data_IF_656086882977
#
_entry.id   IF_656086882977
#
_cell.length_a   1.000
_cell.length_b   1.000
_cell.length_c   1.000
_cell.angle_alpha   90.00
_cell.angle_beta   90.00
_cell.angle_gamma   90.00
#
_symmetry.space_group_name_H-M   'P 1'
#
loop_
_entity.id
_entity.type
_entity.pdbx_description
1 polymer ?
#
# COMPACT_ATOMS: atom_id res chain seq x y z
N UNK A 1 19.41 -21.14 8.00
CA UNK A 1 18.77 -19.56 8.67
C UNK A 1 18.79 -18.93 6.74
N UNK A 2 17.12 -18.34 6.98
CA UNK A 2 17.16 -17.51 5.70
C UNK A 2 18.29 -16.30 5.69
N UNK A 3 18.58 -16.42 4.74
CA UNK A 3 20.06 -15.06 4.13
C UNK A 3 18.62 -13.38 3.93
N UNK A 4 19.37 -12.64 5.15
CA UNK A 4 18.98 -11.26 5.15
C UNK A 4 18.76 -10.55 3.26
N UNK A 5 19.63 -11.22 3.04
CA UNK A 5 19.39 -10.68 1.29
C UNK A 5 18.25 -11.30 0.86
N UNK A 6 17.55 -12.27 1.03
CA UNK A 6 16.57 -13.12 0.49
C UNK A 6 15.29 -11.96 0.77
N UNK A 7 14.88 -11.66 2.52
CA UNK A 7 14.29 -11.12 2.45
C UNK A 7 14.30 -9.72 2.23
N UNK A 8 15.50 -9.56 2.27
CA UNK A 8 15.04 -7.79 1.46
C UNK A 8 14.98 -8.06 -0.23
N UNK A 9 15.09 -8.64 -0.79
CA UNK A 9 14.82 -9.10 -1.96
C UNK A 9 13.56 -9.27 -2.35
N UNK A 10 12.17 -9.49 -0.93
CA UNK A 10 11.30 -9.30 -1.14
C UNK A 10 10.55 -8.39 -0.91
N UNK A 11 11.17 -7.22 -0.38
CA UNK A 11 10.69 -6.40 -0.17
C UNK A 11 10.31 -4.88 -1.42
N UNK A 12 9.67 -4.87 -1.58
CA UNK A 12 8.95 -3.61 -2.61
C UNK A 12 9.23 -2.47 -1.80
N UNK A 13 10.27 -1.46 -2.65
CA UNK A 13 10.88 -0.53 -2.11
C UNK A 13 9.97 0.98 -2.79
N UNK A 14 8.79 1.38 -2.17
CA UNK A 14 8.08 1.98 -2.73
C UNK A 14 7.58 3.29 -1.04
N UNK A 15 7.12 4.01 -1.43
CA UNK A 15 7.03 5.17 -0.15
C UNK A 15 5.54 5.89 -0.63
N UNK A 16 4.75 5.98 0.74
CA UNK A 16 3.39 6.01 0.59
C UNK A 16 3.04 8.10 0.94
N UNK A 17 2.72 8.49 0.71
CA UNK A 17 2.76 9.87 1.16
C UNK A 17 0.63 10.51 0.80
N UNK A 18 0.69 11.41 1.74
CA UNK A 18 0.99 11.95 3.02
C UNK A 18 0.39 10.71 4.13
N UNK A 19 1.15 10.82 5.33
CA UNK A 19 0.61 9.72 6.14
C UNK A 19 0.95 10.53 7.67
N UNK A 20 -0.22 10.87 8.22
CA UNK A 20 -1.86 10.85 8.11
C UNK A 20 -2.54 11.44 7.10
N UNK A 21 -3.13 10.99 6.39
CA UNK A 21 -4.08 11.56 5.28
C UNK A 21 -5.24 11.88 5.31
N UNK A 22 -5.94 13.02 4.83
CA UNK A 22 -6.94 13.26 5.10
C UNK A 22 -7.87 12.63 4.05
N UNK A 23 -7.11 12.48 2.75
CA UNK A 23 -8.56 11.85 2.12
C UNK A 23 -7.44 10.95 0.62
N UNK A 24 -6.73 11.07 0.35
CA UNK A 24 -5.64 10.09 -0.55
C UNK A 24 -4.26 9.96 -0.25
N UNK A 25 -4.06 9.09 -0.66
CA UNK A 25 -2.58 8.15 -0.80
C UNK A 25 -2.02 8.40 -1.80
N UNK A 26 -1.06 8.76 -2.04
CA UNK A 26 0.14 8.70 -3.37
C UNK A 26 0.86 7.26 -3.17
N UNK A 27 1.83 7.32 -4.27
CA UNK A 27 2.80 5.93 -4.46
C UNK A 27 3.93 6.75 -4.85
N UNK A 28 5.08 6.39 -4.36
CA UNK A 28 6.03 6.71 -5.53
C UNK A 28 7.33 5.70 -5.37
N UNK A 29 8.44 5.50 -6.59
CA UNK A 29 9.68 4.86 -6.13
C UNK A 29 9.31 3.26 -6.50
N UNK A 30 8.09 3.33 -7.04
CA UNK A 30 8.07 1.78 -8.39
C UNK A 30 8.47 1.75 -9.66
N UNK A 31 8.17 0.54 -10.11
CA UNK A 31 8.29 0.19 -11.79
C UNK A 31 7.35 1.17 -12.19
N UNK A 32 7.72 2.43 -12.95
CA UNK A 32 6.49 2.69 -13.39
C UNK A 32 5.69 1.63 -14.55
N UNK A 33 6.61 0.63 -15.23
CA UNK A 33 5.79 -0.22 -16.10
C UNK A 33 5.00 -1.09 -15.53
N UNK A 34 4.98 -1.31 -14.15
CA UNK A 34 4.89 -2.41 -13.51
C UNK A 34 3.21 -2.48 -13.27
N UNK A 35 2.62 -3.38 -12.77
CA UNK A 35 1.12 -4.15 -12.29
C UNK A 35 1.28 -4.41 -10.75
N UNK A 36 0.49 -3.40 -10.13
CA UNK A 36 0.22 -3.72 -8.77
C UNK A 36 -0.98 -3.88 -8.19
N UNK A 37 -0.88 -4.73 -7.01
CA UNK A 37 -2.46 -5.42 -6.90
C UNK A 37 -2.22 -4.62 -4.84
N UNK A 38 -3.35 -3.49 -4.47
CA UNK A 38 -3.18 -2.68 -3.41
C UNK A 38 -4.66 -3.41 -2.75
N UNK A 39 -4.24 -3.47 -1.29
CA UNK A 39 -5.41 -4.28 -0.57
C UNK A 39 -5.00 -3.45 0.71
N UNK A 40 -6.68 -2.74 0.89
CA UNK A 40 -6.86 -2.14 2.23
C UNK A 40 -7.70 -2.75 3.28
N UNK A 41 -6.96 -3.12 4.62
CA UNK A 41 -7.18 -3.82 5.58
C UNK A 41 -7.64 -2.73 6.97
N UNK A 42 -8.94 -2.67 7.29
CA UNK A 42 -9.17 -2.56 9.09
C UNK A 42 -8.78 -3.06 10.03
N UNK A 43 -8.84 -2.67 11.17
CA UNK A 43 -8.17 -3.07 12.19
C UNK A 43 -8.38 -4.06 12.84
N UNK A 44 -9.89 -4.46 12.10
CA UNK A 44 -10.28 -5.59 12.40
C UNK A 44 -10.51 -7.04 11.26
N UNK A 45 -9.03 -6.86 10.55
CA UNK A 45 -9.07 -7.92 9.72
C UNK A 45 -9.96 -7.80 8.39
N UNK A 46 -11.09 -6.60 8.50
CA UNK A 46 -11.70 -6.76 7.49
C UNK A 46 -11.56 -6.61 6.22
N UNK A 47 -11.74 -7.48 5.13
CA UNK A 47 -10.80 -6.51 3.54
C UNK A 47 -11.61 -5.24 3.21
N UNK A 48 -11.07 -4.15 3.54
CA UNK A 48 -12.50 -3.21 2.82
C UNK A 48 -12.67 -2.71 1.33
N UNK A 49 -11.16 -3.05 0.79
CA UNK A 49 -10.94 -3.24 -0.61
C UNK A 49 -9.69 -3.48 -1.04
N UNK A 50 -9.65 -4.02 -2.29
CA UNK A 50 -8.48 -4.77 -3.38
C UNK A 50 -8.40 -4.16 -4.74
N UNK A 51 -7.54 -3.97 -5.51
CA UNK A 51 -8.00 -3.77 -7.41
C UNK A 51 -6.28 -3.80 -7.23
N UNK A 52 -5.90 -3.93 -9.12
CA UNK A 52 -5.50 -4.49 -9.49
C UNK A 52 -4.74 -3.22 -10.62
N UNK A 53 -4.02 -2.72 -10.91
CA UNK A 53 -3.69 -1.17 -11.26
C UNK A 53 -2.73 -1.13 -11.81
N UNK A 54 -2.23 -0.63 -13.03
CA UNK A 54 -0.66 0.26 -13.27
C UNK A 54 -0.85 1.17 -12.25
N UNK A 55 0.97 1.59 -11.90
CA UNK A 55 1.72 2.51 -11.37
C UNK A 55 0.86 3.34 -11.37
N UNK A 56 0.44 3.28 -12.60
CA UNK A 56 -0.18 5.42 -12.80
C UNK A 56 -0.88 5.43 -12.26
N UNK A 57 -1.84 4.15 -11.53
CA UNK A 57 -3.52 4.41 -11.23
C UNK A 57 -3.26 3.97 -9.60
N UNK A 58 -1.85 3.72 -9.02
CA UNK A 58 -1.44 3.43 -7.57
C UNK A 58 -1.59 4.56 -6.73
N UNK A 59 -2.79 4.72 -6.36
CA UNK A 59 -3.35 5.63 -5.57
C UNK A 59 -4.35 4.77 -4.50
N UNK A 60 -4.65 5.64 -3.53
CA UNK A 60 -5.46 5.26 -2.37
C UNK A 60 -6.65 6.41 -1.94
N UNK A 61 -7.82 6.46 -2.30
CA UNK A 61 -8.75 7.18 -2.00
C UNK A 61 -9.70 6.70 -0.47
N UNK A 62 -9.15 7.44 0.17
CA UNK A 62 -9.40 7.33 1.73
C UNK A 62 -10.82 7.83 2.41
N UNK A 63 -11.24 9.26 1.60
CA UNK A 63 -12.63 10.25 1.76
C UNK A 63 -12.84 9.16 2.21
N UNK A 64 -13.19 7.98 1.96
CA UNK A 64 -15.19 6.95 2.00
C UNK A 64 -14.77 6.46 3.75
N UNK A 65 -13.82 6.25 4.01
CA UNK A 65 -13.48 5.61 5.62
C UNK A 65 -13.22 6.42 6.63
N UNK A 66 -13.92 5.67 7.44
CA UNK A 66 -13.67 6.47 8.66
C UNK A 66 -12.24 6.76 9.09
N UNK A 67 -12.12 7.73 10.13
CA UNK A 67 -10.85 8.08 11.07
C UNK A 67 -10.20 6.93 12.02
N UNK A 68 -9.41 6.65 11.51
CA UNK A 68 -8.55 5.30 12.52
C UNK A 68 -7.56 4.50 11.31
N UNK A 69 -6.93 4.13 11.57
CA UNK A 69 -5.41 3.01 11.11
C UNK A 69 -6.11 1.71 10.19
N UNK A 70 -5.28 1.51 9.37
CA UNK A 70 -5.62 1.07 8.29
C UNK A 70 -4.27 0.09 7.53
N UNK A 71 -4.20 -1.30 7.49
CA UNK A 71 -3.29 -1.51 7.09
C UNK A 71 -3.51 -1.70 5.55
N UNK A 72 -2.44 -1.61 4.61
CA UNK A 72 -2.11 -0.76 3.17
C UNK A 72 -1.40 -1.78 2.80
N UNK A 73 -1.43 -3.30 1.69
CA UNK A 73 -0.62 -4.25 1.81
C UNK A 73 -0.39 -3.58 -0.11
N UNK A 74 0.72 -3.52 -0.45
CA UNK A 74 0.91 -3.21 -2.44
C UNK A 74 2.03 -4.40 -2.60
N UNK A 75 1.59 -4.95 -3.75
CA UNK A 75 2.41 -6.06 -4.32
C UNK A 75 2.24 -5.45 -5.51
N UNK A 76 3.88 -6.03 -6.24
CA UNK A 76 3.93 -5.95 -7.33
C UNK A 76 3.56 -6.97 -8.25
N UNK A 77 2.86 -7.09 -9.03
CA UNK A 77 2.76 -8.31 -9.73
C UNK A 77 3.58 -8.89 -10.07
N UNK A 78 4.96 -8.59 -11.29
CA UNK A 78 6.03 -9.03 -11.71
C UNK A 78 6.47 -10.23 -10.59
N UNK A 79 7.06 -9.03 -9.81
CA UNK A 79 8.26 -9.89 -8.78
C UNK A 79 7.64 -10.79 -7.24
N UNK A 80 6.58 -9.98 -7.15
CA UNK A 80 5.79 -10.82 -6.27
C UNK A 80 6.60 -9.91 -5.03
N UNK A 81 7.03 -8.77 -4.89
CA UNK A 81 7.33 -7.63 -3.72
C UNK A 81 6.66 -7.58 -3.51
N UNK A 82 6.46 -7.01 -2.06
CA UNK A 82 5.09 -6.57 -1.37
C UNK A 82 5.94 -5.35 -0.46
N UNK A 83 5.09 -4.91 0.10
CA UNK A 83 5.38 -3.81 1.05
C UNK A 83 3.85 -3.34 2.16
N UNK A 84 3.77 -3.18 3.63
CA UNK A 84 2.85 -3.38 4.22
C UNK A 84 2.90 -1.89 4.85
N UNK A 85 1.75 -0.72 4.48
CA UNK A 85 2.22 0.47 4.94
C UNK A 85 0.68 0.14 6.39
N UNK A 86 1.10 0.73 7.69
CA UNK A 86 0.11 1.29 8.62
C UNK A 86 -0.23 2.88 8.05
N UNK A 87 -1.64 3.13 7.71
CA UNK A 87 -2.04 4.41 7.04
C UNK A 87 -3.24 4.64 8.00
N UNK A 88 -2.72 6.04 8.43
CA UNK A 88 -3.61 6.41 9.12
C UNK A 88 -4.79 7.72 8.92
N UNK A 89 -5.76 7.19 8.79
CA UNK A 89 -7.13 8.65 7.70
C UNK A 89 -7.29 9.61 9.32
N UNK A 90 -6.97 10.91 9.28
CA UNK A 90 -7.01 11.60 10.41
C UNK A 90 -8.30 12.97 9.55
N UNK A 91 -8.96 13.33 10.30
CA UNK A 91 -9.80 14.33 9.97
C UNK A 91 -10.17 15.25 11.04
N UNK A 92 -9.92 16.84 10.37
CA UNK A 92 -10.28 17.87 11.47
C UNK A 92 -11.60 17.80 11.47
#
# INVERSE_FOLDING_TARGET
MIPTSLEKGLLLEIKAFPNPTLDKVMFEGGDPVGTYHIRVVDKLGRVLEQKTVPFSDLTLEMKKYNNGSYIVEVIEDKSGRRKIFNIVKSQR
#
